data_IF_882117764244
#
_entry.id   IF_882117764244
#
_cell.length_a   1.000
_cell.length_b   1.000
_cell.length_c   1.000
_cell.angle_alpha   90.00
_cell.angle_beta   90.00
_cell.angle_gamma   90.00
#
_symmetry.space_group_name_H-M   'P 1'
#
loop_
_entity.id
_entity.type
_entity.pdbx_description
1 polymer ?
#
# COMPACT_ATOMS: atom_id res chain seq x y z
N UNK A 1 47.66 48.59 4.78
CA UNK A 1 47.97 47.64 3.82
C UNK A 1 49.36 46.33 4.38
N UNK A 2 48.63 45.13 4.06
CA UNK A 2 47.62 44.28 3.51
C UNK A 2 46.74 43.02 4.33
N UNK A 3 45.54 43.44 3.84
CA UNK A 3 44.65 41.69 4.16
C UNK A 3 44.54 41.01 3.13
N UNK A 4 44.26 39.75 3.82
CA UNK A 4 44.90 38.74 2.83
C UNK A 4 43.09 37.90 2.73
N UNK A 5 42.81 37.98 1.28
CA UNK A 5 41.68 37.50 0.99
C UNK A 5 41.80 36.05 0.27
N UNK A 6 40.92 35.16 1.21
CA UNK A 6 40.62 34.19 0.82
C UNK A 6 39.47 33.37 1.52
N UNK A 7 37.90 32.94 1.19
CA UNK A 7 37.76 32.33 0.02
C UNK A 7 36.68 31.33 0.34
N UNK A 8 35.62 31.38 -0.21
CA UNK A 8 34.22 30.15 -0.18
C UNK A 8 33.55 30.28 0.83
N UNK A 9 32.25 31.20 0.09
CA UNK A 9 30.73 31.12 1.21
C UNK A 9 30.13 29.50 1.30
N UNK A 10 29.86 29.34 2.51
CA UNK A 10 28.48 28.95 2.10
C UNK A 10 27.12 29.75 2.29
N UNK A 11 26.34 29.25 1.31
CA UNK A 11 25.39 28.49 1.42
C UNK A 11 25.21 27.34 0.20
N UNK A 12 23.62 27.13 0.23
CA UNK A 12 23.26 25.98 -0.76
C UNK A 12 23.70 24.22 -0.18
N UNK A 13 22.19 23.49 0.08
CA UNK A 13 21.54 23.25 0.24
C UNK A 13 21.10 21.97 -1.11
N UNK A 14 20.76 21.19 0.36
CA UNK A 14 19.96 19.74 0.20
C UNK A 14 19.64 19.10 0.95
N UNK A 15 18.59 19.54 1.63
CA UNK A 15 18.04 18.36 2.80
C UNK A 15 18.23 17.58 3.33
N UNK A 16 19.04 17.34 4.68
CA UNK A 16 18.85 16.56 5.52
C UNK A 16 17.92 16.39 6.23
N UNK A 17 16.74 15.90 4.92
CA UNK A 17 15.34 15.46 5.72
C UNK A 17 15.99 14.31 6.62
N UNK A 18 15.30 14.49 7.72
CA UNK A 18 15.70 13.81 9.15
C UNK A 18 15.80 12.18 8.58
N UNK A 19 16.92 11.24 8.74
CA UNK A 19 16.87 10.03 8.34
C UNK A 19 15.35 9.21 8.33
N UNK A 20 14.87 9.07 7.77
CA UNK A 20 13.67 8.11 8.08
C UNK A 20 14.18 6.60 8.25
N UNK A 21 13.83 5.70 8.64
CA UNK A 21 13.96 4.39 9.40
C UNK A 21 15.10 3.86 8.25
N UNK A 22 16.18 3.01 8.83
CA UNK A 22 17.29 2.61 7.75
C UNK A 22 17.18 2.09 6.40
N UNK A 23 15.84 1.53 6.35
CA UNK A 23 15.44 0.61 5.69
C UNK A 23 14.66 1.17 4.53
N UNK A 24 14.02 2.42 5.08
CA UNK A 24 13.35 3.17 3.73
C UNK A 24 13.98 4.21 3.10
N UNK A 25 14.53 4.42 3.52
CA UNK A 25 16.01 4.85 2.69
C UNK A 25 16.87 3.90 1.97
N UNK A 26 17.13 3.03 1.86
CA UNK A 26 17.60 1.66 1.35
C UNK A 26 16.94 1.95 0.31
N UNK A 27 15.40 1.37 0.78
CA UNK A 27 14.42 0.58 -0.87
C UNK A 27 14.44 2.04 -1.39
N UNK A 28 14.73 3.34 -1.27
CA UNK A 28 13.91 4.71 -1.60
C UNK A 28 15.79 4.64 -2.89
N UNK A 29 16.61 4.30 -2.95
CA UNK A 29 18.24 4.31 -3.29
C UNK A 29 18.17 2.94 -4.12
N UNK A 30 17.37 2.19 -3.45
CA UNK A 30 16.94 0.84 -4.75
C UNK A 30 16.10 1.08 -5.65
N UNK A 31 14.99 1.77 -5.22
CA UNK A 31 14.35 1.84 -6.91
C UNK A 31 14.54 3.11 -7.25
N UNK A 32 15.06 4.36 -7.00
CA UNK A 32 15.96 5.05 -7.50
C UNK A 32 16.75 4.83 -9.28
N UNK A 33 17.60 3.65 -8.24
CA UNK A 33 18.66 3.01 -9.07
C UNK A 33 17.57 1.95 -10.58
N UNK A 34 16.31 1.60 -9.64
CA UNK A 34 16.04 0.54 -11.08
C UNK A 34 14.92 1.66 -11.79
N UNK A 35 14.11 2.42 -11.56
CA UNK A 35 13.57 3.47 -11.68
C UNK A 35 14.13 5.10 -12.16
N UNK A 36 15.15 5.14 -13.04
CA UNK A 36 15.72 5.97 -12.93
C UNK A 36 14.81 7.38 -13.28
N UNK A 37 13.85 7.08 -14.50
CA UNK A 37 12.95 8.26 -14.89
C UNK A 37 12.01 8.08 -14.44
N UNK A 38 11.61 7.64 -13.27
CA UNK A 38 10.39 7.29 -12.48
C UNK A 38 10.50 8.70 -11.13
N UNK A 39 9.69 9.71 -11.35
CA UNK A 39 9.63 10.81 -10.47
C UNK A 39 8.47 10.25 -9.08
N UNK A 40 9.01 9.82 -8.06
CA UNK A 40 8.22 9.41 -6.99
C UNK A 40 7.21 10.57 -6.53
N UNK A 41 7.69 11.94 -6.46
CA UNK A 41 6.68 13.34 -6.54
C UNK A 41 5.44 13.01 -7.27
N UNK A 42 5.26 13.10 -8.20
CA UNK A 42 4.32 12.45 -8.99
C UNK A 42 3.49 11.34 -9.56
N UNK A 43 4.48 10.39 -9.19
CA UNK A 43 4.20 8.83 -9.51
C UNK A 43 4.74 8.32 -8.66
N UNK A 44 4.56 7.68 -7.32
CA UNK A 44 4.92 6.91 -6.29
C UNK A 44 5.01 5.69 -6.29
N UNK A 45 6.05 5.09 -6.72
CA UNK A 45 6.46 3.37 -7.03
C UNK A 45 5.68 2.43 -5.80
N UNK A 46 4.62 1.95 -6.43
CA UNK A 46 4.05 0.80 -4.69
C UNK A 46 5.23 -0.17 -4.05
N UNK A 47 4.75 0.47 -3.18
CA UNK A 47 6.08 -0.12 -1.47
C UNK A 47 5.48 -1.13 -1.08
N UNK A 48 4.17 -1.06 -1.09
CA UNK A 48 3.42 -2.26 0.23
C UNK A 48 2.23 -2.34 0.00
N UNK A 49 1.48 -3.49 0.06
CA UNK A 49 -0.12 -3.60 -0.29
C UNK A 49 -0.92 -2.64 0.25
N UNK A 50 -2.12 -2.04 0.00
CA UNK A 50 -2.56 -1.72 0.27
C UNK A 50 -3.69 -2.27 1.70
N UNK A 51 -3.77 -1.69 3.06
CA UNK A 51 -4.60 -1.80 4.32
C UNK A 51 -6.20 -1.60 3.94
N UNK A 52 -5.94 -0.57 3.24
CA UNK A 52 -7.88 -0.30 2.69
C UNK A 52 -8.53 -1.27 1.59
N UNK A 53 -7.45 -0.98 0.24
CA UNK A 53 -7.36 -1.89 -0.91
C UNK A 53 -7.26 -3.11 -0.84
N UNK A 54 -8.02 -4.17 -0.20
CA UNK A 54 -7.89 -5.45 -0.02
C UNK A 54 -8.79 -6.36 0.36
N UNK A 55 -9.09 -7.35 -0.14
CA UNK A 55 -10.51 -8.49 0.49
C UNK A 55 -10.25 -8.30 2.02
N UNK A 56 -11.13 -9.03 2.29
CA UNK A 56 -11.50 -8.91 3.91
C UNK A 56 -10.87 -10.10 4.70
N UNK A 57 -10.55 -11.15 3.10
CA UNK A 57 -9.89 -12.55 4.03
C UNK A 57 -8.14 -12.29 3.31
N UNK A 58 -8.21 -11.18 3.47
CA UNK A 58 -6.73 -11.00 3.51
C UNK A 58 -6.33 -10.51 4.68
N UNK A 59 -5.38 -10.96 5.48
CA UNK A 59 -4.66 -10.06 6.26
C UNK A 59 -3.31 -9.55 5.51
N UNK A 60 -2.81 -8.35 5.96
CA UNK A 60 -1.82 -7.88 6.13
C UNK A 60 -0.77 -8.33 7.17
N UNK A 61 0.52 -8.26 7.23
CA UNK A 61 1.22 -8.10 8.47
C UNK A 61 2.96 -7.83 7.75
N UNK A 62 3.90 -7.65 8.53
CA UNK A 62 5.25 -7.16 8.45
C UNK A 62 5.21 -5.62 7.85
N UNK A 63 4.71 -4.78 7.75
CA UNK A 63 4.64 -3.46 7.75
C UNK A 63 3.82 -3.65 6.35
N UNK A 64 2.53 -4.66 6.19
CA UNK A 64 2.04 -4.60 4.90
C UNK A 64 2.66 -5.34 4.05
N UNK A 65 3.79 -5.99 3.86
CA UNK A 65 4.68 -6.50 2.97
C UNK A 65 4.16 -8.27 2.53
N UNK A 66 3.83 -8.65 4.01
CA UNK A 66 3.31 -10.14 3.86
C UNK A 66 2.01 -10.62 3.87
N UNK A 67 1.44 -10.90 3.10
CA UNK A 67 -0.15 -11.50 2.63
C UNK A 67 -0.32 -12.84 3.60
N UNK A 68 -1.14 -12.95 4.46
CA UNK A 68 -2.09 -14.25 5.09
C UNK A 68 -3.27 -14.46 4.44
N UNK A 69 -4.15 -15.76 4.06
CA UNK A 69 -5.26 -16.21 4.28
C UNK A 69 -5.95 -15.45 5.67
N UNK A 70 -6.52 -14.79 5.79
CA UNK A 70 -7.40 -15.22 6.68
C UNK A 70 -8.74 -15.60 6.59
N UNK A 71 -9.21 -16.48 7.36
CA UNK A 71 -10.71 -17.11 7.13
C UNK A 71 -11.68 -16.12 7.97
N UNK A 72 -12.95 -15.67 6.91
CA UNK A 72 -13.57 -14.80 7.43
C UNK A 72 -14.26 -16.16 7.69
N UNK A 73 -14.86 -16.17 9.21
CA UNK A 73 -16.03 -16.53 9.92
C UNK A 73 -17.26 -16.61 8.73
N UNK A 74 -17.57 -17.09 7.76
CA UNK A 74 -18.73 -17.14 6.33
C UNK A 74 -20.03 -16.59 7.05
N UNK A 75 -20.11 -15.04 7.60
CA UNK A 75 -21.19 -14.89 7.59
C UNK A 75 -21.92 -15.00 5.94
N UNK A 76 -22.60 -16.04 6.14
CA UNK A 76 -23.36 -16.08 4.38
C UNK A 76 -23.79 -14.78 3.79
N UNK A 77 -23.53 -14.28 2.88
CA UNK A 77 -23.71 -13.13 2.33
C UNK A 77 -25.43 -12.71 1.76
N UNK A 78 -25.73 -11.50 2.64
CA UNK A 78 -27.66 -11.62 2.50
C UNK A 78 -27.80 -11.84 0.98
N UNK A 79 -26.93 -11.36 0.07
CA UNK A 79 -27.08 -12.03 -0.99
C UNK A 79 -27.61 -13.72 -1.24
N UNK A 80 -27.20 -14.55 -0.43
CA UNK A 80 -27.86 -16.06 -0.78
C UNK A 80 -28.84 -16.17 0.32
N UNK A 81 -29.47 -15.32 0.64
CA UNK A 81 -31.07 -15.85 0.83
C UNK A 81 -31.61 -15.80 0.25
N UNK A 82 -31.63 -15.37 -1.15
CA UNK A 82 -31.90 -16.51 -2.66
C UNK A 82 -32.14 -17.65 -2.31
N UNK A 83 -32.01 -18.58 -1.44
CA UNK A 83 -31.89 -20.11 -1.49
C UNK A 83 -33.03 -20.53 -2.24
N UNK A 84 -32.82 -21.11 -3.48
CA UNK A 84 -33.89 -22.00 -3.99
C UNK A 84 -34.33 -22.95 -3.57
N UNK A 85 -35.20 -22.66 -2.47
CA UNK A 85 -35.68 -23.90 -2.04
C UNK A 85 -36.43 -24.96 -3.37
N UNK A 86 -35.53 -25.28 -3.63
CA UNK A 86 -36.02 -26.62 -4.83
C UNK A 86 -37.22 -27.86 -3.77
N UNK A 87 -38.22 -27.29 -3.57
CA UNK A 87 -39.49 -28.42 -3.23
C UNK A 87 -39.56 -28.89 -4.55
N UNK A 88 -39.92 -30.36 -4.91
CA UNK A 88 -40.11 -31.09 -5.84
C UNK A 88 -41.13 -30.81 -6.73
N UNK A 89 -41.43 -31.40 -7.90
CA UNK A 89 -42.35 -31.19 -8.58
C UNK A 89 -43.76 -30.67 -8.26
N UNK A 90 -44.42 -29.33 -8.70
CA UNK A 90 -45.97 -28.79 -8.06
C UNK A 90 -45.47 -28.02 -7.06
N UNK A 91 -46.14 -26.54 -7.23
CA UNK A 91 -46.41 -25.30 -6.18
C UNK A 91 -45.27 -25.02 -5.64
N UNK A 92 -45.09 -24.24 -6.73
CA UNK A 92 -43.63 -22.79 -6.88
C UNK A 92 -45.11 -21.90 -6.03
N UNK A 93 -44.92 -21.07 -5.00
CA UNK A 93 -45.92 -20.24 -4.50
C UNK A 93 -45.16 -19.25 -3.85
N UNK A 94 -45.11 -17.76 -4.48
CA UNK A 94 -44.64 -16.52 -4.11
C UNK A 94 -45.53 -15.97 -2.69
N UNK A 95 -44.87 -16.26 -1.53
CA UNK A 95 -45.40 -15.36 -0.14
C UNK A 95 -44.58 -13.95 -0.49
N UNK A 96 -45.48 -12.88 0.02
CA UNK A 96 -44.88 -11.50 0.19
C UNK A 96 -44.72 -11.61 1.60
#
# INVERSE_FOLDING_TARGET
>A
MAMAEAGAGSPHGGDTAAPGPPEEQELSRRLRRLYPAVNQEETPLPRSWSPKDKYNYIGLSQGNLRVHYKEIAWEPSPRSKNRFHWKGPLEAIWSN
#
